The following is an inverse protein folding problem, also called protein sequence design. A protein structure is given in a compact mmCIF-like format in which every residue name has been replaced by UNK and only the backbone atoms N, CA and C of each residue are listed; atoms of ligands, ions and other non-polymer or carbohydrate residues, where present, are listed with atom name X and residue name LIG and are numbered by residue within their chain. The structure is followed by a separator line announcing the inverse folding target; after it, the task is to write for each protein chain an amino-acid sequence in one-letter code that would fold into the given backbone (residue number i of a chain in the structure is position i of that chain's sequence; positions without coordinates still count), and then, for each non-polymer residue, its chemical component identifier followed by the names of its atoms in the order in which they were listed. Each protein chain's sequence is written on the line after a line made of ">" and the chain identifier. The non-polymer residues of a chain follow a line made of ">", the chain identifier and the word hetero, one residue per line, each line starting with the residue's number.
data_IF_831730746231
#
_entry.id   IF_831730746231
#
_cell.length_a   1.000
_cell.length_b   1.000
_cell.length_c   1.000
_cell.angle_alpha   90.00
_cell.angle_beta   90.00
_cell.angle_gamma   90.00
#
_symmetry.space_group_name_H-M   'P 1'
#
loop_
_entity.id
_entity.type
_entity.pdbx_description
1 polymer ?
#
# COMPACT_ATOMS: atom_id res chain seq x y z
N UNK A 1 -3.05 40.16 -15.84
CA UNK A 1 -3.72 40.31 -14.75
C UNK A 1 -3.14 40.27 -13.84
N UNK A 2 -2.86 41.55 -12.74
CA UNK A 2 -1.41 41.47 -11.80
C UNK A 2 -2.19 40.71 -10.71
N UNK A 3 -1.01 39.30 -10.37
CA UNK A 3 -0.46 38.77 -9.43
C UNK A 3 -0.86 39.61 -8.05
N UNK A 4 -0.43 41.24 -8.04
CA UNK A 4 -0.83 41.81 -6.90
C UNK A 4 -1.84 42.14 -6.63
N UNK A 5 -2.94 42.04 -7.08
CA UNK A 5 -4.57 42.25 -6.20
C UNK A 5 -5.06 40.98 -5.67
N UNK A 6 -4.26 39.67 -5.72
CA UNK A 6 -4.53 38.57 -5.08
C UNK A 6 -4.52 38.42 -3.83
N UNK A 7 -3.06 38.93 -3.77
CA UNK A 7 -1.97 39.03 -2.60
C UNK A 7 -2.58 40.51 -1.51
N UNK A 8 -3.22 41.19 -2.06
CA UNK A 8 -3.98 42.51 -1.38
C UNK A 8 -5.53 41.64 -0.48
N UNK A 9 -6.16 40.81 -1.63
CA UNK A 9 -7.12 40.21 -1.10
C UNK A 9 -7.25 39.56 0.09
N UNK A 10 -6.13 38.78 0.75
CA UNK A 10 -5.53 38.06 1.93
C UNK A 10 -5.29 38.87 3.08
N UNK A 11 -5.01 40.11 3.00
CA UNK A 11 -4.71 41.18 3.99
C UNK A 11 -4.92 42.65 4.29
N UNK A 12 -6.11 42.46 3.87
CA UNK A 12 -6.98 43.96 4.20
C UNK A 12 -7.56 43.83 6.24
N UNK A 13 -6.50 44.61 6.64
CA UNK A 13 -7.15 44.85 7.85
C UNK A 13 -8.67 45.19 8.28
N UNK A 14 -9.13 44.47 9.31
CA UNK A 14 -10.76 44.79 9.80
C UNK A 14 -10.75 46.94 9.96
N UNK A 15 -9.76 47.59 9.78
CA UNK A 15 -10.22 48.67 9.81
C UNK A 15 -10.36 49.40 8.28
N UNK A 16 -9.86 49.37 7.86
CA UNK A 16 -9.45 49.11 6.16
C UNK A 16 -11.37 48.65 5.27
N UNK A 17 -11.41 47.69 6.06
CA UNK A 17 -13.04 47.25 5.96
C UNK A 17 -13.71 48.40 6.26
N UNK A 18 -13.95 48.50 7.02
CA UNK A 18 -14.99 50.01 7.83
C UNK A 18 -14.96 51.25 7.11
N UNK A 19 -14.13 51.34 6.57
CA UNK A 19 -13.81 52.95 5.58
C UNK A 19 -14.16 52.68 3.86
N UNK A 20 -14.66 51.43 3.68
CA UNK A 20 -15.22 51.22 2.48
C UNK A 20 -16.25 51.56 2.14
N UNK A 21 -16.76 51.86 1.09
CA UNK A 21 -18.18 51.65 0.73
C UNK A 21 -18.74 50.31 0.61
N UNK A 22 -19.86 50.37 0.63
CA UNK A 22 -20.75 49.15 1.37
C UNK A 22 -20.62 48.19 0.22
N UNK A 23 -20.62 49.00 -1.53
CA UNK A 23 -20.33 48.44 -2.68
C UNK A 23 -19.24 47.77 -2.77
N UNK A 24 -17.80 48.24 -2.48
CA UNK A 24 -16.77 47.78 -2.90
C UNK A 24 -16.35 46.96 -1.81
N UNK A 25 -16.99 46.69 -0.64
CA UNK A 25 -17.02 45.77 0.54
C UNK A 25 -17.56 44.68 -0.22
N UNK A 26 -19.17 44.43 -0.59
CA UNK A 26 -19.71 43.40 -1.53
C UNK A 26 -18.83 43.06 -3.01
N UNK A 27 -18.06 43.86 -3.68
CA UNK A 27 -17.49 43.41 -5.19
C UNK A 27 -16.06 42.41 -3.68
N UNK A 28 -15.36 43.21 -3.17
CA UNK A 28 -14.13 42.12 -2.44
C UNK A 28 -15.07 40.86 -2.01
N UNK A 29 -15.81 40.54 -1.27
CA UNK A 29 -16.58 39.24 -0.65
C UNK A 29 -16.74 38.76 -2.17
N UNK A 30 -17.28 39.02 -3.07
CA UNK A 30 -17.49 38.07 -4.15
C UNK A 30 -16.58 37.84 -4.71
N UNK A 31 -15.00 38.59 -4.88
CA UNK A 31 -13.87 38.46 -5.54
C UNK A 31 -13.19 37.41 -4.89
N UNK A 32 -12.99 37.27 -3.35
CA UNK A 32 -12.82 36.38 -2.49
C UNK A 32 -13.74 35.09 -2.52
N UNK A 33 -14.83 35.00 -2.89
CA UNK A 33 -15.27 33.93 -3.21
C UNK A 33 -15.20 33.14 -4.31
N UNK A 34 -15.42 33.88 -5.52
CA UNK A 34 -14.40 33.66 -6.35
C UNK A 34 -13.42 32.91 -6.54
N UNK A 35 -12.01 33.19 -5.94
CA UNK A 35 -11.17 32.81 -6.12
C UNK A 35 -11.07 31.30 -5.14
N UNK A 36 -11.80 31.69 -3.52
CA UNK A 36 -12.13 30.40 -2.83
C UNK A 36 -12.59 29.29 -3.82
N UNK A 37 -13.73 29.27 -4.74
CA UNK A 37 -14.01 27.85 -5.37
C UNK A 37 -12.98 27.80 -6.53
N UNK A 38 -12.42 28.64 -7.00
CA UNK A 38 -11.14 28.36 -8.09
C UNK A 38 -10.11 27.20 -7.27
N UNK A 39 -9.78 27.95 -5.90
CA UNK A 39 -8.70 26.87 -5.33
C UNK A 39 -9.27 25.51 -4.98
N UNK A 40 -10.46 25.13 -4.56
CA UNK A 40 -11.38 24.04 -4.73
C UNK A 40 -11.78 23.67 -5.79
N UNK A 41 -11.82 23.99 -6.93
CA UNK A 41 -11.86 23.41 -8.09
C UNK A 41 -10.04 22.41 -8.33
N UNK A 42 -9.11 23.74 -8.40
CA UNK A 42 -7.85 22.96 -8.58
C UNK A 42 -7.62 21.94 -7.91
N UNK A 43 -7.57 22.26 -6.47
CA UNK A 43 -7.37 20.93 -5.68
C UNK A 43 -8.37 19.81 -6.02
N UNK A 44 -9.68 19.54 -6.26
CA UNK A 44 -10.62 18.57 -6.70
C UNK A 44 -9.98 18.03 -7.97
N UNK A 45 -9.40 18.74 -8.88
CA UNK A 45 -8.96 18.24 -10.22
C UNK A 45 -7.74 17.55 -9.96
N UNK A 46 -6.58 17.91 -9.18
CA UNK A 46 -5.55 17.10 -9.09
C UNK A 46 -5.28 16.10 -8.02
N UNK A 47 -6.87 16.25 -7.38
CA UNK A 47 -7.01 14.70 -6.32
C UNK A 47 -7.43 13.68 -7.87
N UNK A 48 -8.51 14.31 -8.89
CA UNK A 48 -9.06 12.98 -9.69
C UNK A 48 -7.77 12.51 -10.14
N UNK A 49 -7.18 14.13 -10.83
CA UNK A 49 -5.85 13.47 -11.86
C UNK A 49 -4.98 11.92 -11.03
N UNK A 50 -4.89 12.34 -10.15
CA UNK A 50 -4.11 11.56 -9.12
C UNK A 50 -4.59 9.83 -9.13
N UNK A 51 -5.82 9.71 -8.87
CA UNK A 51 -7.35 8.75 -8.88
C UNK A 51 -7.01 7.91 -10.03
N UNK A 52 -6.95 8.75 -11.42
CA UNK A 52 -7.13 8.61 -12.55
C UNK A 52 -5.65 7.59 -13.13
N UNK A 53 -4.37 8.03 -12.31
CA UNK A 53 -2.63 7.43 -12.34
C UNK A 53 -2.94 6.35 -11.69
N UNK A 54 -3.44 6.15 -10.28
CA UNK A 54 -3.23 4.88 -9.45
C UNK A 54 -4.12 3.67 -10.51
N UNK A 55 -5.37 3.94 -10.50
CA UNK A 55 -6.33 3.63 -11.56
C UNK A 55 -5.54 2.89 -12.71
N UNK A 56 -5.17 3.64 -13.36
CA UNK A 56 -4.64 2.88 -14.20
C UNK A 56 -3.38 2.02 -14.11
N UNK A 57 -2.56 2.29 -12.93
CA UNK A 57 -1.58 1.17 -12.57
C UNK A 57 -2.04 0.22 -11.72
N UNK A 58 -2.99 -0.04 -11.20
CA UNK A 58 -3.67 -0.93 -11.22
C UNK A 58 -4.40 -1.80 -11.81
N UNK A 59 -5.12 -1.24 -12.78
CA UNK A 59 -5.59 -1.78 -14.04
C UNK A 59 -4.26 -2.41 -15.22
N UNK A 60 -3.32 -1.83 -15.24
CA UNK A 60 -2.00 -2.66 -16.10
C UNK A 60 -1.50 -4.13 -15.06
N UNK A 61 -1.73 -3.77 -13.75
CA UNK A 61 -1.11 -4.77 -12.70
C UNK A 61 -2.37 -6.18 -12.90
N UNK A 62 -3.68 -5.66 -12.74
CA UNK A 62 -4.44 -7.10 -13.07
C UNK A 62 -4.16 -7.74 -14.52
N UNK A 63 -3.81 -7.07 -15.57
CA UNK A 63 -3.65 -6.87 -16.48
C UNK A 63 -2.27 -7.83 -16.83
N UNK A 64 -1.52 -7.62 -16.42
CA UNK A 64 0.02 -8.98 -15.92
C UNK A 64 -0.44 -10.08 -14.94
N UNK A 65 -0.77 -9.70 -14.63
CA UNK A 65 -1.23 -11.02 -13.14
C UNK A 65 -2.19 -11.83 -14.21
N UNK A 66 -3.22 -11.80 -14.90
CA UNK A 66 -4.16 -12.60 -16.14
C UNK A 66 -3.41 -12.73 -17.38
N UNK A 67 -2.43 -12.51 -17.80
CA UNK A 67 -1.37 -12.98 -18.62
C UNK A 67 -0.91 -13.77 -17.79
N UNK A 68 0.09 -13.72 -16.79
CA UNK A 68 1.01 -14.64 -16.12
C UNK A 68 -0.32 -15.70 -15.42
N UNK A 69 -1.22 -16.09 -15.10
CA UNK A 69 -2.02 -16.69 -14.89
C UNK A 69 -2.16 -17.80 -16.01
N UNK A 70 -2.66 -17.26 -17.43
CA UNK A 70 -2.77 -17.65 -18.55
C UNK A 70 -1.26 -17.83 -18.97
N UNK A 71 -0.14 -18.06 -18.66
CA UNK A 71 1.22 -18.67 -19.30
C UNK A 71 1.02 -19.95 -18.36
N UNK A 72 0.86 -19.63 -17.31
CA UNK A 72 1.13 -20.71 -16.19
C UNK A 72 0.26 -22.23 -16.43
N UNK A 73 -1.19 -21.72 -16.65
CA UNK A 73 -2.41 -22.74 -17.80
C UNK A 73 -2.02 -23.52 -18.57
N UNK A 74 -1.15 -22.93 -19.40
CA UNK A 74 -0.51 -22.86 -20.77
C UNK A 74 0.41 -24.42 -20.74
N UNK A 75 1.77 -23.55 -19.99
CA UNK A 75 2.92 -23.73 -19.98
C UNK A 75 3.15 -24.71 -18.80
N UNK A 76 2.29 -25.30 -17.36
CA UNK A 76 2.88 -25.75 -16.37
C UNK A 76 4.08 -25.06 -15.71
N UNK A 77 4.43 -23.88 -16.17
CA UNK A 77 5.73 -23.46 -15.48
C UNK A 77 5.28 -21.79 -14.93
N UNK A 78 5.66 -22.20 -13.34
CA UNK A 78 6.18 -20.77 -12.56
C UNK A 78 6.96 -19.63 -12.82
N UNK A 79 6.80 -18.37 -12.42
CA UNK A 79 7.80 -17.78 -12.64
C UNK A 79 8.26 -17.35 -11.46
N UNK A 80 9.94 -18.11 -11.15
CA UNK A 80 9.93 -18.62 -9.84
C UNK A 80 10.59 -16.87 -9.58
N UNK A 81 10.85 -15.59 -10.02
CA UNK A 81 10.90 -14.56 -9.80
C UNK A 81 9.98 -13.68 -9.32
N UNK A 82 8.65 -13.92 -9.77
CA UNK A 82 7.66 -13.75 -8.69
C UNK A 82 7.14 -14.22 -7.34
N UNK A 83 8.05 -15.47 -7.29
CA UNK A 83 7.33 -15.55 -6.10
C UNK A 83 8.90 -15.93 -4.68
N UNK A 84 9.82 -15.21 -5.12
CA UNK A 84 11.09 -14.89 -3.82
C UNK A 84 10.22 -14.85 -2.78
N UNK A 85 10.64 -15.53 -1.80
CA UNK A 85 10.64 -15.74 -0.11
C UNK A 85 12.02 -15.01 0.02
N UNK A 86 12.13 -13.40 0.45
CA UNK A 86 13.52 -13.37 0.89
C UNK A 86 13.68 -13.25 2.01
N UNK A 87 12.99 -13.37 3.17
CA UNK A 87 13.31 -13.70 4.34
C UNK A 87 13.42 -15.66 4.41
N UNK A 88 12.64 -16.23 3.92
CA UNK A 88 13.13 -17.94 3.70
C UNK A 88 14.29 -17.95 3.61
N UNK A 89 14.63 -17.53 2.20
CA UNK A 89 15.95 -17.42 1.49
C UNK A 89 16.69 -17.05 2.55
N UNK A 90 17.32 -15.62 3.35
CA UNK A 90 17.89 -15.28 4.64
C UNK A 90 18.09 -16.59 5.69
N UNK A 91 16.77 -17.04 6.37
CA UNK A 91 16.84 -18.17 6.83
C UNK A 91 17.73 -19.25 6.76
N UNK A 92 17.74 -19.88 5.50
CA UNK A 92 17.92 -20.90 4.52
C UNK A 92 19.44 -20.62 4.80
N UNK A 93 19.85 -19.47 4.47
CA UNK A 93 21.25 -19.07 4.56
C UNK A 93 22.13 -19.24 5.13
N UNK A 94 21.56 -18.16 6.19
CA UNK A 94 21.75 -18.83 8.27
C UNK A 94 22.02 -19.78 8.41
N UNK A 95 21.10 -20.57 8.38
CA UNK A 95 21.37 -22.28 8.60
C UNK A 95 22.27 -22.83 8.05
N UNK A 96 22.42 -22.56 6.56
CA UNK A 96 23.71 -23.42 5.87
C UNK A 96 24.74 -23.18 6.19
N UNK A 97 25.16 -22.09 7.09
CA UNK A 97 26.47 -21.39 7.55
C UNK A 97 26.26 -21.47 9.03
N UNK A 98 26.32 -22.33 10.05
CA UNK A 98 26.11 -22.57 11.61
C UNK A 98 27.96 -22.50 11.61
N UNK A 99 27.85 -21.92 12.61
CA UNK A 99 29.29 -21.60 13.77
C UNK A 99 30.04 -22.92 13.79
N UNK A 100 31.27 -23.00 14.24
CA UNK A 100 32.30 -23.85 14.29
C UNK A 100 31.68 -24.91 15.44
N UNK A 101 30.57 -24.61 16.11
CA UNK A 101 30.15 -25.16 17.04
C UNK A 101 28.71 -26.21 16.86
N UNK A 102 28.48 -25.76 15.78
CA UNK A 102 27.03 -26.31 15.06
C UNK A 102 25.72 -24.91 15.28
N UNK A 103 26.43 -24.40 15.93
CA UNK A 103 25.21 -23.58 16.50
C UNK A 103 24.83 -22.30 15.52
N UNK A 104 23.61 -21.38 15.48
CA UNK A 104 23.73 -20.14 14.69
C UNK A 104 22.35 -19.63 15.62
N UNK A 105 22.75 -17.97 15.15
CA UNK A 105 21.71 -17.07 16.02
C UNK A 105 20.41 -16.39 14.98
N UNK A 106 19.61 -16.92 15.97
CA UNK A 106 18.45 -16.35 14.96
C UNK A 106 17.49 -14.79 15.75
N UNK A 107 17.04 -14.75 14.77
CA UNK A 107 16.39 -13.31 15.27
C UNK A 107 14.81 -13.33 16.03
N UNK A 108 14.05 -13.06 16.74
CA UNK A 108 12.85 -13.55 17.14
C UNK A 108 11.61 -13.65 15.75
N UNK A 109 11.71 -12.95 14.51
CA UNK A 109 11.28 -13.17 13.51
C UNK A 109 11.52 -14.45 12.49
N UNK A 110 13.15 -14.41 12.72
CA UNK A 110 13.61 -15.88 11.85
C UNK A 110 13.12 -17.40 12.63
N UNK A 111 12.92 -16.75 13.89
CA UNK A 111 12.83 -18.07 14.68
C UNK A 111 10.79 -18.34 14.34
N UNK A 112 10.30 -16.96 14.58
CA UNK A 112 8.40 -17.11 13.99
C UNK A 112 8.70 -17.99 12.65
N UNK A 113 9.45 -17.50 11.88
CA UNK A 113 9.49 -17.92 10.58
C UNK A 113 10.11 -19.71 10.39
N UNK A 114 10.96 -19.79 10.89
CA UNK A 114 11.37 -21.23 11.40
C UNK A 114 9.93 -22.16 11.31
N UNK A 115 9.43 -21.61 12.41
CA UNK A 115 8.63 -22.54 13.40
C UNK A 115 7.11 -22.16 12.18
N UNK A 116 6.98 -21.59 11.49
CA UNK A 116 5.89 -21.48 10.68
C UNK A 116 5.82 -22.47 9.37
N UNK A 117 7.19 -22.56 8.93
CA UNK A 117 7.84 -23.39 8.25
C UNK A 117 7.83 -24.65 8.12
N UNK A 118 8.42 -25.04 9.74
CA UNK A 118 8.67 -26.04 10.26
C UNK A 118 7.19 -26.93 10.70
N UNK A 119 6.09 -26.34 10.91
CA UNK A 119 5.19 -26.78 11.38
C UNK A 119 4.70 -27.37 12.86
N UNK A 120 3.72 -26.57 13.29
CA UNK A 120 3.27 -26.82 14.87
C UNK A 120 3.35 -28.79 15.08
N UNK A 121 4.17 -29.54 15.42
CA UNK A 121 4.36 -30.69 15.56
C UNK A 121 5.02 -31.43 14.60
N UNK A 122 6.32 -31.54 14.94
CA UNK A 122 6.88 -33.03 13.93
C UNK A 122 6.73 -34.42 13.78
N UNK A 123 5.80 -35.11 13.17
CA UNK A 123 5.24 -35.82 12.91
C UNK A 123 5.60 -36.79 11.95
N UNK A 124 7.17 -37.16 11.19
CA UNK A 124 7.38 -37.65 10.61
C UNK A 124 7.23 -39.15 10.17
N UNK A 125 6.10 -39.89 9.85
CA UNK A 125 6.14 -41.16 10.30
C UNK A 125 7.53 -41.72 9.16
N UNK A 126 8.41 -42.19 10.43
CA UNK A 126 9.23 -43.18 9.61
C UNK A 126 10.57 -42.98 10.04
N UNK A 127 11.31 -41.87 10.22
CA UNK A 127 12.70 -41.46 10.90
C UNK A 127 13.17 -40.25 12.07
N UNK A 128 12.52 -40.01 12.96
CA UNK A 128 12.83 -38.86 14.43
C UNK A 128 11.96 -37.64 14.05
N UNK A 129 11.17 -37.28 14.72
CA UNK A 129 10.42 -36.17 15.07
C UNK A 129 11.34 -35.16 15.65
N UNK A 130 11.40 -33.97 14.79
CA UNK A 130 12.10 -32.55 15.17
C UNK A 130 11.40 -31.42 16.03
N UNK A 131 11.14 -31.16 17.24
CA UNK A 131 10.96 -30.26 17.70
C UNK A 131 11.56 -28.95 17.89
N UNK A 132 11.18 -27.91 17.61
CA UNK A 132 11.92 -26.60 17.40
C UNK A 132 10.39 -25.33 18.82
N UNK A 133 11.16 -25.45 20.11
CA UNK A 133 10.38 -25.40 21.04
C UNK A 133 10.92 -23.69 21.77
N UNK A 134 10.00 -22.89 21.60
CA UNK A 134 10.42 -21.51 21.79
C UNK A 134 10.10 -21.73 23.89
N UNK A 135 11.10 -20.54 24.30
CA UNK A 135 11.20 -20.51 25.96
C UNK A 135 9.51 -20.73 26.77
N UNK A 136 9.62 -21.82 28.03
CA UNK A 136 8.27 -22.01 27.96
C UNK A 136 7.64 -23.07 27.47
N UNK A 137 8.00 -23.48 26.03
CA UNK A 137 6.79 -24.69 25.67
C UNK A 137 7.49 -26.13 26.25
N UNK A 138 6.45 -26.99 26.42
CA UNK A 138 6.66 -28.23 26.87
C UNK A 138 6.31 -29.05 25.61
N UNK A 139 7.38 -30.38 25.31
CA UNK A 139 6.61 -31.28 24.49
C UNK A 139 6.47 -32.62 25.05
N UNK A 140 5.71 -33.64 24.91
CA UNK A 140 5.42 -34.69 25.22
C UNK A 140 5.86 -35.69 24.03
N UNK A 141 6.44 -36.81 24.17
CA UNK A 141 6.76 -37.72 23.22
C UNK A 141 6.89 -38.78 24.16
N UNK A 142 5.72 -40.02 22.63
CA UNK A 142 5.69 -41.12 23.62
C UNK A 142 6.93 -41.88 22.63
N UNK A 143 7.20 -41.48 21.56
CA UNK A 143 8.79 -42.19 20.43
C UNK A 143 10.07 -41.50 20.96
N UNK A 144 10.84 -42.63 21.15
CA UNK A 144 12.27 -42.55 22.24
C UNK A 144 12.95 -41.81 21.00
N UNK A 145 12.51 -41.91 19.37
CA UNK A 145 13.54 -41.00 18.36
C UNK A 145 12.97 -39.82 17.82
N UNK A 146 12.80 -38.85 19.15
CA UNK A 146 12.17 -37.27 18.80
C UNK A 146 13.77 -36.67 19.61
N UNK A 147 13.75 -35.80 18.54
CA UNK A 147 14.95 -34.85 18.91
C UNK A 147 14.62 -33.05 19.51
N UNK A 148 14.48 -32.86 20.32
CA UNK A 148 13.83 -31.61 20.94
C UNK A 148 15.35 -30.37 20.82
N UNK A 149 15.08 -29.40 19.97
CA UNK A 149 15.80 -28.30 20.02
C UNK A 149 15.16 -26.80 20.84
N UNK A 150 16.45 -26.16 21.67
CA UNK A 150 15.51 -24.92 22.62
C UNK A 150 16.63 -24.33 21.97
N UNK A 151 15.84 -22.89 21.78
CA UNK A 151 16.59 -21.77 21.65
C UNK A 151 16.95 -21.22 22.59
N UNK A 152 18.06 -20.93 23.03
CA UNK A 152 18.32 -20.03 24.56
C UNK A 152 18.65 -18.57 23.85
N UNK A 153 17.49 -17.48 24.05
CA UNK A 153 17.94 -16.13 24.24
C UNK A 153 19.36 -15.93 24.86
N UNK A 154 19.95 -14.92 23.94
CA UNK A 154 21.34 -14.50 24.14
C UNK A 154 20.83 -12.88 25.15
N UNK A 155 21.64 -12.26 25.43
CA UNK A 155 21.70 -11.01 26.20
C UNK A 155 21.52 -10.14 25.11
N UNK A 156 21.42 -10.44 23.29
CA UNK A 156 22.09 -9.19 22.61
C UNK A 156 20.19 -9.18 22.50
N UNK A 157 19.23 -9.88 22.66
CA UNK A 157 18.09 -10.44 22.60
C UNK A 157 17.54 -11.32 21.69
N UNK A 158 18.45 -12.07 20.97
CA UNK A 158 18.69 -13.39 19.76
C UNK A 158 18.52 -14.49 20.32
N UNK A 159 18.36 -15.55 19.61
CA UNK A 159 18.26 -16.78 19.90
C UNK A 159 19.31 -17.21 19.21
N UNK A 160 20.17 -17.92 20.20
CA UNK A 160 21.22 -19.39 19.63
C UNK A 160 20.55 -20.44 19.66
N UNK A 161 20.21 -21.30 18.58
CA UNK A 161 19.97 -22.59 18.27
C UNK A 161 21.46 -23.44 17.87
N UNK A 162 21.29 -24.56 18.61
CA UNK A 162 22.02 -25.62 18.18
C UNK A 162 21.50 -27.05 17.23
N UNK A 163 21.47 -27.27 16.22
CA UNK A 163 20.64 -28.31 15.37
C UNK A 163 21.82 -29.77 15.63
N UNK A 164 21.22 -30.02 16.68
CA UNK A 164 22.22 -31.64 16.45
C UNK A 164 22.59 -32.29 15.51
N UNK A 165 24.24 -33.21 15.11
CA UNK A 165 24.59 -33.44 13.57
C UNK A 165 23.93 -34.62 13.11
N UNK A 166 22.98 -35.46 14.27
CA UNK A 166 22.41 -36.50 13.62
C UNK A 166 20.83 -36.17 13.12
N UNK A 167 20.47 -35.02 13.10
CA UNK A 167 19.22 -34.59 12.18
C UNK A 167 19.30 -33.32 11.94
N UNK A 168 20.67 -32.65 11.18
CA UNK A 168 20.78 -31.68 10.55
C UNK A 168 20.64 -31.39 9.11
N UNK A 169 20.85 -32.89 8.22
CA UNK A 169 19.90 -33.13 7.21
C UNK A 169 18.96 -33.17 6.87
N UNK A 170 18.03 -33.39 7.92
CA UNK A 170 17.03 -33.55 8.25
C UNK A 170 16.09 -31.92 8.02
N UNK A 171 16.72 -31.04 8.95
CA UNK A 171 15.76 -29.80 9.36
C UNK A 171 16.40 -29.10 8.16
N UNK A 172 18.11 -28.84 7.56
CA UNK A 172 17.72 -28.25 6.83
C UNK A 172 17.72 -28.55 4.89
N UNK A 173 17.36 -29.97 4.83
CA UNK A 173 16.42 -30.25 3.87
C UNK A 173 15.22 -30.12 3.97
N UNK A 174 14.73 -30.05 4.66
CA UNK A 174 13.22 -29.71 5.01
C UNK A 174 12.83 -28.22 4.48
N UNK A 175 13.52 -27.20 5.34
CA UNK A 175 13.56 -25.70 5.26
C UNK A 175 13.65 -25.56 3.78
N UNK A 176 15.21 -26.71 3.19
CA UNK A 176 15.19 -26.24 2.23
C UNK A 176 13.97 -26.53 0.90
N UNK A 177 13.33 -27.47 0.91
CA UNK A 177 11.94 -28.41 0.46
C UNK A 177 11.19 -27.37 0.20
N UNK A 178 10.84 -26.81 1.63
CA UNK A 178 9.84 -25.85 2.06
C UNK A 178 10.07 -24.29 1.21
N UNK A 179 11.31 -24.34 1.45
CA UNK A 179 12.06 -22.67 0.36
C UNK A 179 11.98 -22.72 -1.13
N UNK A 180 12.70 -24.08 -1.69
CA UNK A 180 12.45 -24.42 -2.84
C UNK A 180 10.84 -24.51 -3.23
N UNK A 181 10.40 -25.03 -2.52
CA UNK A 181 8.66 -24.88 -2.78
C UNK A 181 8.37 -23.94 -3.70
N UNK A 182 8.39 -22.88 -2.76
CA UNK A 182 8.31 -21.48 -3.02
C UNK A 182 8.84 -20.76 -3.94
N UNK A 183 10.09 -20.86 -4.21
CA UNK A 183 11.16 -20.09 -4.97
C UNK A 183 11.09 -20.81 -6.67
N UNK A 184 11.34 -22.49 -6.25
CA UNK A 184 11.79 -22.97 -7.29
C UNK A 184 10.92 -23.65 -8.38
N UNK A 185 9.59 -23.55 -7.65
CA UNK A 185 8.45 -24.22 -8.58
C UNK A 185 8.37 -25.47 -9.39
N UNK A 186 9.45 -26.37 -8.95
CA UNK A 186 9.62 -27.63 -9.63
C UNK A 186 8.26 -28.73 -9.38
N UNK A 187 7.47 -28.75 -10.31
CA UNK A 187 6.42 -29.98 -10.45
C UNK A 187 5.74 -30.42 -9.10
N UNK A 188 4.98 -29.70 -8.53
CA UNK A 188 3.66 -30.24 -8.11
C UNK A 188 2.98 -29.16 -8.44
N UNK A 189 1.66 -29.93 -9.37
CA UNK A 189 0.37 -28.86 -9.74
C UNK A 189 -0.07 -28.00 -8.84
N UNK A 190 0.22 -28.73 -7.08
CA UNK A 190 -0.30 -27.60 -6.07
C UNK A 190 0.78 -26.54 -6.36
N UNK A 191 1.40 -26.49 -6.89
CA UNK A 191 2.48 -24.90 -6.44
C UNK A 191 1.86 -23.99 -7.99
N UNK A 192 1.46 -24.67 -8.94
CA UNK A 192 0.85 -23.89 -9.78
C UNK A 192 -0.69 -23.59 -9.13
N UNK A 193 -1.45 -24.14 -8.57
CA UNK A 193 -2.70 -24.26 -8.02
C UNK A 193 -2.75 -23.00 -7.38
N UNK A 194 -1.20 -23.09 -6.30
CA UNK A 194 -1.09 -22.22 -5.27
C UNK A 194 -1.28 -20.51 -5.80
N UNK A 195 -0.19 -20.58 -6.67
CA UNK A 195 0.61 -18.87 -7.38
C UNK A 195 -0.60 -18.92 -8.37
N UNK A 196 -1.84 -19.60 -8.47
CA UNK A 196 -2.75 -19.14 -9.67
C UNK A 196 -3.89 -18.78 -8.74
N UNK A 197 -4.18 -19.32 -7.42
CA UNK A 197 -4.77 -18.89 -6.67
C UNK A 197 -4.47 -17.37 -5.85
N UNK A 198 -3.51 -16.97 -5.21
CA UNK A 198 -2.63 -16.12 -4.97
C UNK A 198 -3.10 -14.92 -5.65
N UNK A 199 -2.53 -15.15 -7.11
CA UNK A 199 -2.36 -13.73 -7.91
C UNK A 199 -4.15 -13.48 -8.34
N UNK A 200 -4.84 -14.45 -8.04
CA UNK A 200 -6.62 -14.28 -8.28
C UNK A 200 -7.17 -13.93 -7.09
N UNK A 201 -6.55 -13.96 -5.60
CA UNK A 201 -6.76 -13.08 -4.97
C UNK A 201 -6.56 -11.84 -4.51
N UNK A 202 -5.17 -11.67 -5.62
CA UNK A 202 -4.30 -10.51 -5.29
C UNK A 202 -5.75 -9.42 -6.31
N UNK A 203 -5.93 -10.03 -7.68
CA UNK A 203 -6.79 -9.56 -8.75
C UNK A 203 -8.33 -9.26 -7.94
N UNK A 204 -8.62 -9.98 -7.54
CA UNK A 204 -10.07 -10.06 -6.57
C UNK A 204 -10.17 -8.37 -5.60
N UNK A 205 -8.71 -8.13 -4.73
CA UNK A 205 -8.78 -7.26 -4.29
C UNK A 205 -8.01 -6.06 -5.43
N UNK A 206 -7.80 -5.90 -6.18
CA UNK A 206 -7.20 -4.75 -7.12
C UNK A 206 -8.75 -4.63 -7.80
N UNK A 207 -9.44 -5.37 -8.38
CA UNK A 207 -10.69 -4.85 -9.01
C UNK A 207 -11.68 -4.43 -7.81
N UNK A 208 -11.92 -4.40 -6.38
CA UNK A 208 -12.55 -3.98 -5.56
C UNK A 208 -11.86 -2.28 -5.44
N UNK A 209 -10.31 -2.54 -4.63
CA UNK A 209 -9.77 -0.37 -5.49
C UNK A 209 -10.08 -0.11 -6.67
N UNK A 210 -10.46 -0.67 -7.61
CA UNK A 210 -10.71 -0.04 -9.02
C UNK A 210 -12.38 0.23 -9.45
N UNK A 211 -12.81 -0.75 -8.56
CA UNK A 211 -14.54 -0.32 -8.68
C UNK A 211 -14.73 0.68 -7.41
N UNK A 212 -13.82 0.88 -6.25
CA UNK A 212 -13.76 1.88 -5.46
C UNK A 212 -13.26 3.40 -6.20
N UNK A 213 -12.41 3.04 -6.87
CA UNK A 213 -11.79 4.21 -7.52
C UNK A 213 -12.80 4.68 -8.55
N UNK A 214 -13.10 4.33 -9.12
CA UNK A 214 -14.58 4.36 -10.27
C UNK A 214 -15.36 5.04 -9.71
N UNK A 215 -16.10 4.38 -8.45
CA UNK A 215 -17.15 5.22 -7.84
C UNK A 215 -16.34 6.71 -7.46
N UNK A 216 -15.72 6.77 -6.89
CA UNK A 216 -15.14 8.03 -5.89
C UNK A 216 -14.58 8.95 -7.51
N UNK A 217 -14.44 8.78 -8.80
CA UNK A 217 -13.90 9.03 -9.95
C UNK A 217 -15.66 10.22 -10.08
N UNK A 218 -16.26 9.01 -10.25
CA UNK A 218 -17.86 9.37 -10.53
C UNK A 218 -18.65 10.45 -10.35
N UNK A 219 -18.26 10.18 -8.04
CA UNK A 219 -18.79 11.25 -7.31
C UNK A 219 -17.94 12.50 -7.47
N UNK A 220 -16.27 12.84 -8.16
CA UNK A 220 -15.45 13.71 -7.53
C UNK A 220 -16.18 14.64 -8.84
N UNK A 221 -16.51 13.62 -10.32
CA UNK A 221 -16.81 14.20 -11.37
C UNK A 221 -18.04 15.02 -11.62
N UNK A 222 -18.83 14.78 -10.51
CA UNK A 222 -20.20 15.32 -10.40
C UNK A 222 -19.81 16.74 -9.61
N UNK A 223 -18.92 16.27 -8.44
CA UNK A 223 -18.89 17.72 -7.13
C UNK A 223 -17.91 18.71 -8.13
N UNK A 224 -17.31 18.49 -9.20
CA UNK A 224 -16.31 19.35 -10.29
C UNK A 224 -17.38 20.04 -11.10
N UNK A 225 -18.30 19.31 -11.78
CA UNK A 225 -19.37 19.88 -12.40
C UNK A 225 -20.28 20.79 -11.57
N UNK A 226 -20.47 20.33 -10.28
CA UNK A 226 -21.37 21.37 -9.65
C UNK A 226 -20.03 22.64 -9.27
N UNK A 227 -19.49 22.55 -8.92
CA UNK A 227 -18.59 23.46 -8.66
C UNK A 227 -18.04 24.34 -9.81
N UNK A 228 -17.60 23.96 -10.84
CA UNK A 228 -17.96 24.70 -12.32
C UNK A 228 -18.82 25.78 -12.75
N UNK A 229 -20.37 24.52 -12.11
CA UNK A 229 -21.93 25.38 -12.22
C UNK A 229 -21.43 26.77 -11.57
N UNK A 230 -21.46 26.30 -10.06
CA UNK A 230 -21.35 27.47 -9.08
C UNK A 230 -20.24 28.62 -9.41
N UNK A 231 -19.18 28.35 -9.87
CA UNK A 231 -18.26 29.09 -10.39
C UNK A 231 -18.67 29.78 -11.16
N UNK A 232 -19.13 29.68 -12.54
CA UNK A 232 -19.80 30.21 -13.52
C UNK A 232 -20.72 31.55 -13.04
N UNK A 233 -21.47 30.73 -12.40
CA UNK A 233 -22.85 31.57 -11.93
C UNK A 233 -22.43 32.70 -10.48
N UNK A 234 -20.98 32.33 -10.14
CA UNK A 234 -19.96 33.40 -8.76
C UNK A 234 -19.75 34.41 -10.34
N UNK A 235 -19.07 33.92 -11.33
CA UNK A 235 -18.58 35.00 -12.24
C UNK A 235 -19.60 35.53 -13.05
N UNK A 236 -20.67 35.26 -13.52
CA UNK A 236 -21.87 36.09 -13.67
C UNK A 236 -22.21 37.07 -12.88
N UNK A 237 -22.40 36.70 -11.60
CA UNK A 237 -22.94 37.73 -10.39
C UNK A 237 -22.07 38.62 -10.31
N UNK A 238 -19.97 38.27 -10.55
CA UNK A 238 -19.32 39.26 -10.31
C UNK A 238 -18.92 40.52 -11.49
N UNK A 239 -19.61 40.02 -12.65
CA UNK A 239 -19.53 40.57 -13.87
C UNK A 239 -20.53 41.14 -13.99
N UNK A 240 -21.46 40.68 -13.42
CA UNK A 240 -22.82 42.28 -13.86
C UNK A 240 -22.62 42.73 -12.69
N UNK A 241 -21.89 42.28 -11.25
CA UNK A 241 -21.72 43.89 -10.31
C UNK A 241 -20.82 44.68 -10.24
N UNK A 242 -19.41 44.56 -11.05
CA UNK A 242 -18.78 44.97 -12.18
C UNK A 242 -19.41 45.92 -12.94
N UNK A 243 -20.20 45.43 -13.55
CA UNK A 243 -21.16 46.27 -14.87
C UNK A 243 -21.99 47.43 -14.02
N UNK A 244 -22.47 47.10 -12.98
CA UNK A 244 -23.14 48.00 -12.43
C UNK A 244 -22.79 49.18 -11.92
N UNK A 245 -21.67 48.60 -10.89
CA UNK A 245 -20.56 49.49 -10.31
C UNK A 245 -19.73 50.78 -11.27
N UNK A 246 -19.24 49.80 -12.41
CA UNK A 246 -18.84 50.85 -13.66
C UNK A 246 -20.01 51.89 -14.18
N UNK A 247 -21.37 51.38 -14.44
CA UNK A 247 -22.26 52.12 -14.60
C UNK A 247 -22.59 53.41 -13.69
N UNK A 248 -22.48 53.13 -12.35
CA UNK A 248 -22.45 53.95 -10.72
C UNK A 248 -21.56 54.79 -11.31
N UNK A 249 -20.74 54.82 -11.12
CA UNK A 249 -19.47 55.26 -11.21
C UNK A 249 -19.32 56.06 -12.48
N UNK A 250 -19.58 56.31 -13.24
CA UNK A 250 -19.87 56.56 -14.89
C UNK A 250 -20.80 57.63 -14.62
N UNK A 251 -22.15 57.26 -13.57
CA UNK A 251 -23.32 58.18 -13.36
C UNK A 251 -22.93 59.25 -12.62
N UNK A 252 -21.95 58.75 -11.58
CA UNK A 252 -21.50 59.91 -10.52
C UNK A 252 -20.44 60.58 -11.08
N UNK A 253 -19.62 60.43 -11.73
CA UNK A 253 -19.03 61.16 -12.75
C UNK A 253 -19.26 61.99 -13.75
N UNK A 254 -20.43 61.43 -14.24
CA UNK A 254 -21.47 62.32 -15.52
C UNK A 254 -22.42 63.68 -14.58
N UNK A 255 -22.55 63.37 -13.16
CA UNK A 255 -23.37 64.44 -12.38
C UNK A 255 -22.68 65.34 -11.52
N UNK A 256 -20.96 65.25 -11.76
CA UNK A 256 -20.29 66.13 -11.01
C UNK A 256 -19.64 66.89 -11.92
#
# INVERSE_FOLDING_TARGET
>A
MDLNAAVRADSLTLAEFQSMDTETMLYFVQLKRATDLEDKLREKMEKVAKNIDNHGADSTKINDNLNEIARMEKTGQVDPSKFQDPKGEKLLEILKNPAADGSVTLTNEQIDLLNERMGMGWGVYGTTDIHVLKEGWSYSTSNKDSVTILPVKQSDGNFKITVPENVKWQVYGRIETTINWKVNGKDTQTAIDKAISDLKTENESLKVKVDTATNLQQLDMIELQQLMTNMNQAFDMVSNAMKKFAETKGGIIRNM
#
